data_IF_486719019327
#
_entry.id   IF_486719019327
#
_cell.length_a   1.000
_cell.length_b   1.000
_cell.length_c   1.000
_cell.angle_alpha   90.00
_cell.angle_beta   90.00
_cell.angle_gamma   90.00
#
_symmetry.space_group_name_H-M   'P 1'
#
loop_
_entity.id
_entity.type
_entity.pdbx_description
1 polymer ?
#
# COMPACT_ATOMS: atom_id res chain seq x y z
N UNK A 1 -4.63 -2.33 21.59
CA UNK A 1 -3.44 -2.80 20.82
C UNK A 1 -4.25 -1.79 19.65
N UNK A 2 -5.45 -1.31 19.04
CA UNK A 2 -5.40 -0.49 17.69
C UNK A 2 -4.65 0.67 17.69
N UNK A 3 -4.17 1.55 18.85
CA UNK A 3 -3.76 3.03 18.24
C UNK A 3 -2.66 2.62 17.87
N UNK A 4 -1.63 1.73 18.37
CA UNK A 4 -0.17 1.20 17.33
C UNK A 4 -0.29 0.81 16.23
N UNK A 5 -1.27 0.01 15.70
CA UNK A 5 -1.39 0.67 14.26
C UNK A 5 -1.65 1.48 13.29
N UNK A 6 -2.15 2.52 13.79
CA UNK A 6 -2.75 3.47 12.55
C UNK A 6 -1.16 4.67 12.97
N UNK A 7 -0.46 4.66 14.02
CA UNK A 7 0.90 5.23 13.68
C UNK A 7 1.86 5.01 12.82
N UNK A 8 1.89 3.27 12.85
CA UNK A 8 2.93 2.73 11.91
C UNK A 8 2.32 3.29 10.87
N UNK A 9 1.18 2.86 10.03
CA UNK A 9 0.73 2.91 8.85
C UNK A 9 0.70 4.16 8.48
N UNK A 10 0.64 5.16 9.34
CA UNK A 10 0.75 6.97 8.56
C UNK A 10 1.95 7.21 8.83
N UNK A 11 3.18 6.48 8.93
CA UNK A 11 4.60 6.56 9.15
C UNK A 11 4.68 6.04 7.95
N UNK A 12 4.35 4.90 7.47
CA UNK A 12 4.60 4.24 6.24
C UNK A 12 4.00 5.11 5.10
N UNK A 13 2.76 5.67 5.02
CA UNK A 13 1.85 6.39 4.27
C UNK A 13 3.05 8.07 3.78
N UNK A 14 3.80 8.53 5.00
CA UNK A 14 4.51 9.82 4.90
C UNK A 14 5.81 8.91 4.14
N UNK A 15 6.44 7.74 4.63
CA UNK A 15 7.70 7.51 3.86
C UNK A 15 7.37 7.12 2.40
N UNK A 16 6.13 6.73 1.99
CA UNK A 16 5.97 6.50 0.61
C UNK A 16 5.58 8.10 -0.47
N UNK A 17 5.11 9.01 0.54
CA UNK A 17 5.00 10.30 -0.38
C UNK A 17 6.33 10.84 -0.44
N UNK A 18 7.34 10.93 0.82
CA UNK A 18 8.17 11.64 0.88
C UNK A 18 9.07 10.74 -0.98
N UNK A 19 9.12 9.63 -0.80
CA UNK A 19 9.91 8.97 -2.26
C UNK A 19 8.74 9.33 -3.29
N UNK A 20 8.14 9.50 -3.53
CA UNK A 20 7.14 10.28 -4.73
C UNK A 20 7.80 11.56 -4.95
N UNK A 21 7.61 11.96 -3.84
CA UNK A 21 8.45 13.96 -3.71
C UNK A 21 9.54 13.64 -4.74
N UNK A 22 10.63 12.97 -3.97
CA UNK A 22 11.89 12.60 -4.89
C UNK A 22 11.95 12.08 -5.96
N UNK A 23 10.88 10.95 -6.49
CA UNK A 23 11.00 11.05 -8.13
C UNK A 23 10.10 11.81 -8.43
N UNK A 24 9.59 13.11 -8.49
CA UNK A 24 9.04 14.45 -8.89
C UNK A 24 10.26 15.11 -9.37
N UNK A 25 10.97 14.91 -8.44
CA UNK A 25 12.71 15.89 -8.40
C UNK A 25 13.46 15.45 -9.40
N UNK A 26 13.77 14.05 -9.39
CA UNK A 26 14.23 12.82 -10.20
C UNK A 26 13.81 13.81 -11.88
N UNK A 27 12.51 13.45 -11.97
CA UNK A 27 11.94 14.04 -13.26
C UNK A 27 12.18 15.01 -13.68
N UNK A 28 12.16 16.50 -12.57
CA UNK A 28 12.56 17.62 -12.99
C UNK A 28 14.13 17.22 -13.73
N UNK A 29 14.68 16.62 -12.91
CA UNK A 29 16.45 16.75 -13.45
C UNK A 29 16.76 16.39 -14.59
N UNK A 30 16.05 15.01 -14.97
CA UNK A 30 15.98 14.06 -16.38
C UNK A 30 15.47 15.43 -17.59
N UNK A 31 14.51 16.46 -17.45
CA UNK A 31 14.06 17.08 -18.06
C UNK A 31 15.01 18.30 -18.18
N UNK A 32 15.71 18.86 -16.98
CA UNK A 32 16.57 20.19 -17.06
C UNK A 32 17.99 19.25 -18.16
N UNK A 33 18.63 18.13 -17.81
CA UNK A 33 19.02 17.51 -18.68
C UNK A 33 19.05 17.48 -20.10
N UNK A 34 17.39 16.81 -20.68
CA UNK A 34 17.46 17.49 -21.92
C UNK A 34 17.07 18.31 -22.25
N UNK A 35 16.64 19.75 -21.66
CA UNK A 35 17.15 20.71 -22.36
C UNK A 35 18.25 21.23 -22.15
N UNK A 36 18.97 21.12 -21.28
CA UNK A 36 20.51 21.39 -21.75
C UNK A 36 21.08 20.82 -22.56
N UNK A 37 20.76 19.58 -23.06
CA UNK A 37 21.39 19.06 -24.59
C UNK A 37 20.78 19.69 -25.79
N UNK A 38 19.13 20.01 -25.90
CA UNK A 38 18.93 20.38 -27.14
C UNK A 38 19.68 22.27 -27.18
N UNK A 39 19.19 22.72 -26.69
CA UNK A 39 19.82 23.86 -26.20
C UNK A 39 22.37 23.80 -26.68
N UNK A 40 22.68 22.75 -26.39
CA UNK A 40 23.84 22.43 -26.30
C UNK A 40 23.92 22.19 -28.15
N UNK A 41 22.94 21.86 -28.49
CA UNK A 41 22.91 20.98 -30.25
C UNK A 41 22.45 22.63 -31.13
N UNK A 42 22.14 23.44 -30.51
CA UNK A 42 21.48 24.65 -31.32
C UNK A 42 22.80 25.84 -31.45
N UNK A 43 23.40 25.11 -30.45
CA UNK A 43 25.02 26.47 -30.89
C UNK A 43 25.79 25.92 -32.49
N UNK A 44 26.19 26.88 -33.24
CA UNK A 44 26.68 26.38 -34.13
C UNK A 44 28.14 25.42 -34.08
N UNK A 45 28.87 25.46 -33.14
CA UNK A 45 29.82 24.59 -32.48
C UNK A 45 29.27 23.55 -31.27
N UNK A 46 28.57 22.70 -30.73
CA UNK A 46 28.59 21.98 -30.09
C UNK A 46 29.47 21.37 -29.36
N UNK A 47 29.29 21.83 -27.84
CA UNK A 47 30.54 20.57 -27.22
C UNK A 47 29.95 19.32 -26.92
N UNK A 48 30.61 17.92 -27.74
CA UNK A 48 30.59 16.66 -27.38
C UNK A 48 30.45 16.29 -25.87
N UNK A 49 31.51 16.69 -25.15
CA UNK A 49 32.14 16.26 -23.66
C UNK A 49 31.04 17.06 -23.03
N UNK A 50 29.89 17.94 -23.02
CA UNK A 50 29.04 18.34 -22.54
C UNK A 50 27.78 17.67 -22.87
N UNK A 51 27.65 17.07 -24.10
CA UNK A 51 26.47 16.45 -24.72
C UNK A 51 26.37 14.82 -23.68
N UNK A 52 27.56 14.25 -23.87
CA UNK A 52 27.73 12.81 -23.31
C UNK A 52 27.15 12.66 -21.80
N UNK A 53 27.87 14.06 -21.17
CA UNK A 53 27.80 14.20 -19.89
C UNK A 53 26.02 14.14 -19.58
N UNK A 54 25.79 15.40 -20.19
CA UNK A 54 23.79 15.52 -19.88
C UNK A 54 23.22 14.45 -20.61
N UNK A 55 23.68 13.38 -21.59
CA UNK A 55 23.20 12.64 -21.92
C UNK A 55 22.92 11.48 -21.03
N UNK A 56 24.24 10.96 -20.62
CA UNK A 56 24.12 10.21 -19.45
C UNK A 56 23.73 10.01 -18.41
N UNK A 57 23.59 11.77 -17.89
CA UNK A 57 22.47 11.67 -16.48
C UNK A 57 21.29 11.74 -16.95
N UNK A 58 20.90 12.23 -18.14
CA UNK A 58 19.51 12.37 -18.05
C UNK A 58 19.05 10.89 -18.28
N UNK A 59 20.20 9.55 -19.33
CA UNK A 59 19.73 8.23 -18.82
C UNK A 59 19.44 7.86 -17.53
N UNK A 60 20.96 7.81 -16.37
CA UNK A 60 20.68 7.66 -15.53
C UNK A 60 19.47 8.11 -14.69
N UNK A 61 19.20 9.09 -14.81
CA UNK A 61 17.82 9.95 -14.00
C UNK A 61 16.55 8.89 -14.60
N UNK A 62 16.07 8.54 -15.23
CA UNK A 62 15.19 7.95 -16.20
C UNK A 62 15.14 6.86 -15.85
N UNK A 63 16.28 5.62 -15.77
CA UNK A 63 16.39 4.40 -15.35
C UNK A 63 16.24 5.04 -13.65
N UNK A 64 16.55 5.48 -12.86
CA UNK A 64 16.06 5.66 -11.62
C UNK A 64 14.83 5.82 -11.27
N UNK A 65 13.92 6.44 -12.21
CA UNK A 65 12.46 6.74 -12.22
C UNK A 65 11.82 5.51 -12.47
N UNK A 66 12.18 5.31 -13.33
CA UNK A 66 11.46 3.84 -14.03
C UNK A 66 11.57 2.77 -12.81
N UNK A 67 12.90 2.25 -12.03
CA UNK A 67 13.15 1.46 -11.23
C UNK A 67 12.32 1.77 -10.08
N UNK A 68 12.63 3.21 -9.72
CA UNK A 68 11.87 3.39 -8.22
C UNK A 68 9.77 3.17 -8.22
N UNK A 69 9.73 3.81 -9.66
CA UNK A 69 7.76 3.15 -10.13
C UNK A 69 7.70 2.10 -10.17
N UNK A 70 8.38 1.12 -10.99
CA UNK A 70 7.94 0.00 -10.81
C UNK A 70 8.13 -0.63 -9.49
N UNK A 71 8.70 -0.52 -8.33
CA UNK A 71 9.26 -0.97 -7.40
C UNK A 71 7.76 -0.12 -6.26
N UNK A 72 7.44 0.93 -6.69
CA UNK A 72 6.05 1.54 -6.21
C UNK A 72 4.63 0.55 -6.63
N UNK A 73 4.78 0.54 -7.95
CA UNK A 73 3.54 -0.11 -8.83
C UNK A 73 3.41 -1.59 -8.26
N UNK A 74 4.91 -2.49 -7.66
CA UNK A 74 4.67 -3.36 -7.21
C UNK A 74 4.23 -3.58 -5.74
N UNK A 75 4.97 -2.56 -5.10
CA UNK A 75 3.82 -2.45 -3.38
C UNK A 75 2.24 -2.34 -3.87
N UNK A 76 2.08 -1.29 -4.59
CA UNK A 76 0.55 -0.88 -4.83
C UNK A 76 -0.19 -2.48 -5.19
N UNK A 77 0.68 -3.01 -6.29
CA UNK A 77 -0.01 -4.78 -6.80
C UNK A 77 -0.17 -5.48 -5.44
N UNK A 78 1.28 -5.50 -4.63
CA UNK A 78 1.17 -6.95 -3.89
C UNK A 78 0.31 -6.37 -2.36
N UNK A 79 -0.05 -5.18 -2.30
CA UNK A 79 -0.51 -4.42 -1.19
C UNK A 79 -2.09 -4.53 -1.44
N UNK A 80 -2.24 -4.66 -2.85
CA UNK A 80 -3.58 -4.73 -3.50
C UNK A 80 -3.83 -5.81 -3.75
N UNK A 81 -3.12 -6.94 -4.16
CA UNK A 81 -3.02 -7.82 -4.51
C UNK A 81 -2.44 -9.45 -3.75
N UNK A 82 -2.84 -9.51 -2.07
CA UNK A 82 -2.88 -11.02 -1.61
C UNK A 82 -4.39 -11.02 -1.26
N UNK A 83 -4.65 -12.43 -1.23
CA UNK A 83 -5.89 -13.06 -0.96
C UNK A 83 -6.26 -12.43 0.74
N UNK A 84 -6.22 -11.44 1.61
CA UNK A 84 -6.38 -11.12 2.31
C UNK A 84 -6.16 -9.43 2.71
N UNK A 85 -7.31 -9.41 3.08
CA UNK A 85 -8.68 -9.77 4.35
C UNK A 85 -9.12 -8.59 4.87
N UNK A 86 -9.69 -7.88 4.13
CA UNK A 86 -10.77 -6.74 4.38
C UNK A 86 -11.90 -7.46 5.05
N UNK A 87 -12.47 -8.34 3.87
CA UNK A 87 -13.61 -8.90 4.24
C UNK A 87 -13.46 -10.34 5.45
N UNK A 88 -11.66 -10.62 5.66
CA UNK A 88 -12.17 -12.03 6.62
C UNK A 88 -11.53 -11.43 8.29
N UNK A 89 -11.33 -10.16 8.47
CA UNK A 89 -11.62 -10.10 9.50
C UNK A 89 -13.08 -9.36 10.31
N UNK A 90 -13.26 -9.09 8.93
CA UNK A 90 -15.52 -8.98 9.07
C UNK A 90 -16.19 -10.38 8.97
N UNK A 91 -15.76 -11.02 7.80
CA UNK A 91 -16.56 -12.53 8.00
C UNK A 91 -15.98 -13.37 9.29
N UNK A 92 -14.76 -13.24 9.84
CA UNK A 92 -13.85 -14.25 10.93
C UNK A 92 -15.25 -13.37 12.13
N UNK A 93 -15.27 -12.20 12.10
CA UNK A 93 -16.09 -11.48 13.20
C UNK A 93 -17.53 -12.06 13.56
N UNK A 94 -17.86 -11.79 12.09
CA UNK A 94 -19.78 -12.25 11.68
C UNK A 94 -19.76 -13.31 12.15
N UNK A 95 -18.79 -14.57 11.79
CA UNK A 95 -18.90 -15.80 11.93
C UNK A 95 -18.84 -16.09 13.32
N UNK A 96 -17.91 -15.33 14.43
CA UNK A 96 -17.60 -15.35 15.67
C UNK A 96 -19.13 -14.66 16.89
N UNK A 97 -19.77 -13.90 15.67
CA UNK A 97 -20.86 -13.28 16.59
C UNK A 97 -21.74 -14.35 16.27
N UNK A 98 -22.02 -14.94 14.71
CA UNK A 98 -23.23 -15.96 14.87
C UNK A 98 -22.87 -17.15 15.91
N UNK A 99 -21.15 -17.65 16.11
CA UNK A 99 -21.00 -18.88 17.32
C UNK A 99 -21.74 -18.22 18.26
N UNK A 100 -21.53 -17.57 19.06
CA UNK A 100 -21.60 -16.79 20.28
C UNK A 100 -23.45 -17.06 20.53
N UNK A 101 -24.15 -16.34 19.38
CA UNK A 101 -25.42 -16.67 19.37
C UNK A 101 -25.62 -18.13 19.19
N UNK A 102 -25.39 -18.75 18.80
CA UNK A 102 -25.58 -20.32 18.93
C UNK A 102 -25.56 -20.83 20.21
N UNK A 103 -24.31 -20.40 20.38
CA UNK A 103 -24.47 -20.93 22.27
C UNK A 103 -25.62 -20.39 22.85
N UNK A 104 -25.61 -19.28 23.20
CA UNK A 104 -26.65 -18.53 24.23
C UNK A 104 -27.97 -19.15 23.98
N UNK A 105 -28.48 -19.21 22.47
CA UNK A 105 -29.05 -20.32 22.23
C UNK A 105 -29.18 -21.67 22.54
N UNK A 106 -28.66 -22.27 23.22
CA UNK A 106 -28.30 -23.25 23.43
C UNK A 106 -28.12 -23.91 24.73
N UNK A 107 -27.74 -22.60 25.51
CA UNK A 107 -28.04 -22.28 26.41
C UNK A 107 -29.47 -22.03 27.27
N UNK A 108 -30.00 -20.99 26.68
CA UNK A 108 -31.21 -20.47 26.88
C UNK A 108 -32.59 -22.15 26.73
N UNK A 109 -31.92 -23.06 25.86
CA UNK A 109 -32.64 -24.30 25.37
C UNK A 109 -32.35 -25.27 26.92
N UNK A 110 -31.59 -25.37 26.76
CA UNK A 110 -31.09 -26.20 28.35
C UNK A 110 -31.89 -25.33 29.43
N UNK A 111 -31.51 -24.26 29.96
CA UNK A 111 -32.41 -23.75 30.41
C UNK A 111 -34.04 -24.20 30.96
N UNK A 112 -34.66 -23.67 29.67
CA UNK A 112 -35.86 -24.82 29.39
C UNK A 112 -36.28 -25.74 29.70
N UNK A 113 -35.25 -26.73 28.88
CA UNK A 113 -35.37 -27.66 29.00
C UNK A 113 -35.76 -28.64 30.45
N UNK A 114 -34.72 -28.10 31.51
CA UNK A 114 -34.65 -28.43 32.97
C UNK A 114 -35.79 -27.89 33.50
N UNK A 115 -36.43 -26.33 33.09
CA UNK A 115 -37.19 -25.84 33.50
C UNK A 115 -38.97 -27.31 33.41
N UNK A 116 -38.70 -27.25 32.01
CA UNK A 116 -39.91 -28.63 31.63
C UNK A 116 -39.48 -29.63 32.31
N UNK A 117 -38.65 -30.09 32.42
CA UNK A 117 -38.73 -31.45 33.34
C UNK A 117 -38.64 -30.81 34.81
N UNK A 118 -38.38 -30.63 35.84
CA UNK A 118 -39.10 -29.97 36.79
C UNK A 118 -40.14 -29.79 37.15
N UNK A 119 -41.54 -29.19 35.98
CA UNK A 119 -42.74 -29.17 35.82
C UNK A 119 -43.16 -30.58 35.77
N UNK A 120 -42.67 -31.35 34.56
CA UNK A 120 -43.61 -32.97 35.22
C UNK A 120 -43.47 -33.13 36.46
N UNK A 121 -41.82 -33.37 36.98
CA UNK A 121 -41.91 -33.90 38.36
C UNK A 121 -43.02 -33.72 39.32
N UNK A 122 -43.86 -32.38 38.84
CA UNK A 122 -44.57 -31.57 40.12
C UNK A 122 -45.80 -32.20 39.73
#
# INVERSE_FOLDING_TARGET
MVAAGGAYSLGLANERLRLLEELEREIGAALQSAGTVILELSKEKPSERLLDRQAAQFGASVQKVEAELSGQIRYLTQGRGGPHKGSSYAARKDCQMALKRVDFARFKLAELARGCEQMLEQ
#
